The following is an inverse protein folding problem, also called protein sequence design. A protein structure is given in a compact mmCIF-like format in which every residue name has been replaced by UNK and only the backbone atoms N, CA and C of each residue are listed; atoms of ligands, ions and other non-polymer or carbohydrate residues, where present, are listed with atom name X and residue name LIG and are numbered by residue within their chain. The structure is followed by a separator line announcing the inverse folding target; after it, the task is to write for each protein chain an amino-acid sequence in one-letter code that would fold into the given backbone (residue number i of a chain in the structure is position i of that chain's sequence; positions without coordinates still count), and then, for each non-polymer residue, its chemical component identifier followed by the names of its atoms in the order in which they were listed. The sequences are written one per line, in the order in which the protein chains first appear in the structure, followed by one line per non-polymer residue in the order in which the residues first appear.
data_IF_539461688465
#
_entry.id   IF_539461688465
#
_cell.length_a   1.000
_cell.length_b   1.000
_cell.length_c   1.000
_cell.angle_alpha   90.00
_cell.angle_beta   90.00
_cell.angle_gamma   90.00
#
_symmetry.space_group_name_H-M   'P 1'
#
loop_
_entity.id
_entity.type
_entity.pdbx_description
1 polymer ?
#
# COMPACT_ATOMS: atom_id res chain seq x y z
N UNK A 1 5.61 -23.87 -2.69
CA UNK A 1 4.47 -23.35 -3.94
C UNK A 1 3.58 -22.92 -3.52
N UNK A 2 3.30 -21.25 -3.10
CA UNK A 2 2.32 -20.84 -2.53
C UNK A 2 1.42 -21.53 -4.31
N UNK A 3 0.28 -21.81 -4.12
CA UNK A 3 -1.03 -21.90 -4.81
C UNK A 3 -1.29 -20.40 -5.01
N UNK A 4 -1.50 -20.00 -6.34
CA UNK A 4 -1.69 -18.89 -6.83
C UNK A 4 -3.52 -18.88 -6.53
N UNK A 5 -4.05 -18.15 -5.71
CA UNK A 5 -5.28 -18.26 -5.23
C UNK A 5 -6.27 -18.08 -6.80
N UNK A 6 -6.81 -18.74 -7.56
CA UNK A 6 -7.47 -18.25 -8.78
C UNK A 6 -8.72 -17.21 -8.11
N UNK A 7 -8.75 -16.16 -8.41
CA UNK A 7 -9.66 -15.85 -8.03
C UNK A 7 -11.26 -15.85 -8.85
N UNK A 8 -12.17 -16.78 -8.19
CA UNK A 8 -12.96 -16.87 -8.26
C UNK A 8 -13.80 -16.20 -8.75
N UNK A 9 -15.07 -15.98 -9.97
CA UNK A 9 -16.06 -14.67 -10.37
C UNK A 9 -16.41 -13.87 -9.31
N UNK A 10 -16.86 -14.38 -8.06
CA UNK A 10 -17.70 -14.02 -6.67
C UNK A 10 -16.65 -12.79 -6.00
N UNK A 11 -15.01 -13.42 -5.95
CA UNK A 11 -14.04 -12.41 -5.64
C UNK A 11 -13.50 -11.39 -6.46
N UNK A 12 -13.67 -11.53 -7.39
CA UNK A 12 -13.72 -10.24 -8.79
C UNK A 12 -14.40 -9.63 -8.95
N UNK A 13 -16.11 -10.15 -8.92
CA UNK A 13 -16.99 -9.11 -8.32
C UNK A 13 -16.77 -8.10 -7.27
N UNK A 14 -16.74 -8.67 -5.98
CA UNK A 14 -16.41 -7.83 -4.37
C UNK A 14 -15.41 -6.86 -4.72
N UNK A 15 -14.04 -7.35 -5.21
CA UNK A 15 -13.03 -6.42 -5.57
C UNK A 15 -13.40 -5.31 -6.92
N UNK A 16 -13.84 -5.41 -7.51
CA UNK A 16 -14.88 -4.45 -8.64
C UNK A 16 -15.68 -3.67 -7.72
N UNK A 17 -16.11 -4.26 -6.88
CA UNK A 17 -17.02 -3.18 -6.07
C UNK A 17 -16.30 -2.29 -5.18
N UNK A 18 -15.28 -2.86 -3.86
CA UNK A 18 -14.31 -2.68 -3.61
C UNK A 18 -13.73 -1.20 -4.12
N UNK A 19 -13.10 -1.91 -5.40
CA UNK A 19 -12.77 -0.29 -6.00
C UNK A 19 -13.32 0.75 -6.68
N UNK A 20 -14.98 0.06 -6.82
CA UNK A 20 -15.87 1.55 -7.16
C UNK A 20 -15.71 2.19 -5.90
N UNK A 21 -16.15 1.78 -5.35
CA UNK A 21 -16.61 2.71 -3.66
C UNK A 21 -15.41 3.45 -3.52
N UNK A 22 -14.30 2.82 -3.56
CA UNK A 22 -12.79 3.66 -3.10
C UNK A 22 -12.58 4.83 -4.22
N UNK A 23 -12.90 4.62 -5.46
CA UNK A 23 -13.11 5.83 -6.32
C UNK A 23 -14.21 7.00 -6.44
N UNK A 24 -14.95 7.02 -5.63
CA UNK A 24 -16.12 7.47 -5.55
C UNK A 24 -16.04 8.63 -4.67
N UNK A 25 -15.35 8.18 -3.40
CA UNK A 25 -14.73 8.90 -1.99
C UNK A 25 -13.67 9.72 -2.49
N UNK A 26 -13.59 11.03 -2.05
CA UNK A 26 -12.58 11.98 -1.76
C UNK A 26 -11.47 11.64 -0.92
N UNK A 27 -10.87 10.25 -1.02
CA UNK A 27 -10.44 9.68 0.19
C UNK A 27 -8.39 10.58 -0.44
N UNK A 28 -8.44 11.00 -1.12
CA UNK A 28 -7.42 12.02 -1.08
C UNK A 28 -7.14 13.16 -0.61
N UNK A 29 -8.52 13.39 -0.25
CA UNK A 29 -8.63 14.74 0.81
C UNK A 29 -8.45 14.06 2.24
N UNK A 30 -8.82 12.64 2.38
CA UNK A 30 -8.90 12.30 3.91
C UNK A 30 -7.68 11.57 4.16
N UNK A 31 -6.33 11.10 3.34
CA UNK A 31 -4.99 11.10 3.29
C UNK A 31 -4.04 12.75 3.95
N UNK A 32 -5.39 13.95 3.02
CA UNK A 32 -3.92 15.14 3.07
C UNK A 32 -4.52 16.07 3.78
N UNK A 33 -5.85 15.90 4.60
CA UNK A 33 -6.35 16.82 5.46
C UNK A 33 -6.90 16.10 6.78
N UNK A 34 -7.41 14.66 7.04
CA UNK A 34 -7.15 13.97 8.38
C UNK A 34 -6.45 13.25 9.18
N UNK A 35 -5.60 12.68 8.17
CA UNK A 35 -4.39 11.89 8.64
C UNK A 35 -3.13 11.59 8.07
N UNK A 36 -2.72 13.12 7.39
CA UNK A 36 -1.37 13.23 6.72
C UNK A 36 -0.38 13.09 8.35
N UNK A 37 -0.30 13.13 8.88
CA UNK A 37 0.33 12.92 10.27
C UNK A 37 0.91 11.05 10.14
N UNK A 38 -0.04 10.24 9.92
CA UNK A 38 0.27 8.59 9.77
C UNK A 38 1.12 8.35 9.44
N UNK A 39 1.59 8.96 8.05
CA UNK A 39 2.38 8.04 6.89
C UNK A 39 3.79 8.38 7.58
N UNK A 40 4.47 9.80 7.90
CA UNK A 40 5.56 9.83 8.90
C UNK A 40 5.52 9.01 10.40
N UNK A 41 4.61 8.57 10.56
CA UNK A 41 4.79 7.90 12.14
C UNK A 41 5.38 6.49 11.36
N UNK A 42 4.63 6.09 10.43
CA UNK A 42 4.81 4.50 10.01
C UNK A 42 6.02 4.18 9.27
N UNK A 43 6.47 5.40 8.44
CA UNK A 43 7.97 5.37 7.97
C UNK A 43 8.36 5.03 8.98
N UNK A 44 8.78 6.25 10.51
CA UNK A 44 9.89 6.24 11.28
C UNK A 44 9.97 5.06 12.07
N UNK A 45 8.49 4.41 12.66
CA UNK A 45 8.62 3.21 13.00
C UNK A 45 8.56 2.13 12.50
N UNK A 46 9.05 2.04 11.08
CA UNK A 46 9.11 0.61 10.56
C UNK A 46 10.92 0.69 10.11
N UNK A 47 11.25 2.22 10.30
CA UNK A 47 12.48 2.68 10.48
C UNK A 47 13.44 2.65 9.02
N UNK A 48 12.44 2.80 7.76
CA UNK A 48 12.79 2.71 6.60
C UNK A 48 14.09 4.04 6.99
N UNK A 49 15.17 3.24 5.86
CA UNK A 49 16.51 3.93 5.81
C UNK A 49 16.26 4.54 4.02
N UNK A 50 17.69 5.45 3.34
CA UNK A 50 18.14 5.72 2.31
C UNK A 50 18.30 4.70 1.27
N UNK A 51 17.77 4.28 0.81
CA UNK A 51 17.94 2.82 -0.35
C UNK A 51 17.26 2.14 -0.17
N UNK A 52 16.25 1.65 0.91
CA UNK A 52 15.46 0.58 1.13
C UNK A 52 14.71 0.35 -0.09
N UNK A 53 14.58 -0.66 -0.11
CA UNK A 53 13.49 -1.08 -1.42
C UNK A 53 11.79 -1.67 -0.78
N UNK A 54 11.23 -0.38 -0.67
CA UNK A 54 9.55 -0.34 0.17
C UNK A 54 8.53 -0.51 -1.11
N UNK A 55 7.33 -1.45 -0.30
CA UNK A 55 6.24 -1.73 -0.87
C UNK A 55 5.36 -0.96 0.00
N UNK A 56 4.42 -0.40 -0.47
CA UNK A 56 3.05 0.50 0.16
C UNK A 56 2.31 0.10 -0.20
N UNK A 57 1.68 -1.33 0.10
CA UNK A 57 0.16 -2.15 -0.31
C UNK A 57 -0.72 -1.54 -0.05
N UNK A 58 -2.08 -0.90 -0.68
CA UNK A 58 -3.61 -0.40 -0.81
C UNK A 58 -2.52 1.22 -0.42
N UNK A 59 -2.35 1.55 -1.28
CA UNK A 59 -1.14 3.05 -0.93
C UNK A 59 -2.27 4.09 -1.32
N UNK A 60 -3.27 4.00 -1.69
CA UNK A 60 -3.82 5.01 -2.14
C UNK A 60 -3.47 5.93 -2.96
N UNK A 61 -3.62 7.32 -2.53
CA UNK A 61 -2.84 8.65 -3.58
C UNK A 61 -1.84 8.73 -2.74
N UNK A 62 -0.82 8.23 -1.33
CA UNK A 62 0.59 8.02 -1.31
C UNK A 62 0.96 8.52 -0.04
N UNK A 63 -0.02 8.78 1.29
CA UNK A 63 0.11 8.95 2.47
C UNK A 63 1.42 7.98 3.33
N UNK A 64 1.68 7.33 3.04
CA UNK A 64 2.81 6.49 3.27
C UNK A 64 4.23 6.76 2.29
N UNK A 65 4.01 5.92 0.83
CA UNK A 65 4.20 6.39 -0.26
C UNK A 65 5.50 8.04 -0.06
N UNK A 66 5.01 8.87 0.24
CA UNK A 66 5.56 10.26 -0.30
C UNK A 66 6.58 10.37 0.90
N UNK A 67 6.40 10.38 2.50
CA UNK A 67 7.28 10.35 3.56
C UNK A 67 8.24 9.24 3.25
N UNK A 68 7.79 7.89 2.46
CA UNK A 68 8.69 7.25 2.58
C UNK A 68 9.90 7.44 1.25
N UNK A 69 9.43 7.81 0.20
CA UNK A 69 10.59 8.30 -0.80
C UNK A 69 11.33 9.43 -0.13
N UNK A 70 10.78 10.92 0.76
CA UNK A 70 10.97 11.91 1.25
C UNK A 70 12.60 11.54 1.82
N UNK A 71 12.56 10.27 2.83
CA UNK A 71 13.51 9.29 3.54
C UNK A 71 14.14 9.04 3.05
N UNK A 72 14.17 8.43 1.58
CA UNK A 72 14.94 8.72 0.58
C UNK A 72 15.00 6.52 0.05
N UNK A 73 13.87 5.94 0.39
CA UNK A 73 13.80 4.70 -0.23
C UNK A 73 13.33 5.21 -1.44
N UNK A 74 13.55 3.84 -2.53
CA UNK A 74 12.88 3.28 -3.58
C UNK A 74 11.46 2.93 -3.52
N UNK A 75 10.08 3.69 -3.83
CA UNK A 75 9.00 2.91 -3.21
C UNK A 75 8.42 2.23 -4.26
N UNK A 76 7.48 1.55 -4.48
CA UNK A 76 6.73 0.71 -5.12
C UNK A 76 5.57 1.10 -4.26
N UNK A 77 4.42 1.92 -5.28
CA UNK A 77 2.91 1.96 -4.33
C UNK A 77 2.05 1.00 -5.28
N UNK A 78 1.18 0.47 -4.75
CA UNK A 78 0.35 -0.58 -5.19
C UNK A 78 -0.54 -0.41 -4.48
N UNK A 79 -2.14 -0.13 -5.22
CA UNK A 79 -3.73 -0.20 -4.80
C UNK A 79 -4.33 -0.63 -6.15
N UNK A 80 -5.71 -1.02 -5.57
CA UNK A 80 -6.52 -1.31 -6.59
C UNK A 80 -7.06 -0.30 -7.08
N UNK A 81 -7.04 0.73 -6.49
CA UNK A 81 -7.78 2.08 -7.11
C UNK A 81 -7.22 3.17 -8.25
N UNK A 82 -6.73 2.68 -9.63
CA UNK A 82 -6.58 3.28 -10.41
C UNK A 82 -6.00 5.22 -10.29
N UNK A 83 -7.42 5.52 -10.14
CA UNK A 83 -7.84 6.81 -9.70
C UNK A 83 -7.38 7.75 -8.16
N UNK A 84 -6.86 6.64 -7.33
CA UNK A 84 -6.04 6.81 -6.32
C UNK A 84 -4.76 7.31 -6.31
N UNK A 85 -4.05 6.23 -7.26
CA UNK A 85 -2.96 5.89 -7.79
C UNK A 85 -2.31 7.57 -8.47
N UNK A 86 -3.49 7.99 -8.90
CA UNK A 86 -3.06 9.19 -10.90
C UNK A 86 -3.34 10.51 -9.10
N UNK A 87 -3.92 10.55 -8.01
CA UNK A 87 -3.79 11.53 -7.30
C UNK A 87 -2.17 11.46 -6.47
N UNK A 88 -1.58 10.21 -6.19
CA UNK A 88 -0.60 10.20 -5.85
C UNK A 88 0.52 10.48 -6.44
N UNK A 89 0.46 9.75 -8.24
CA UNK A 89 1.49 10.70 -9.20
C UNK A 89 1.53 12.03 -9.31
N UNK A 90 0.27 13.13 -8.91
CA UNK A 90 0.66 14.29 -9.35
C UNK A 90 0.94 14.54 -7.88
N UNK A 91 0.49 13.80 -6.65
CA UNK A 91 2.02 14.66 -5.30
C UNK A 91 2.89 14.35 -5.85
N UNK A 92 3.64 13.07 -6.08
CA UNK A 92 4.99 12.75 -5.98
C UNK A 92 5.73 13.85 -6.88
N UNK A 93 4.99 14.16 -8.49
CA UNK A 93 5.54 15.25 -9.54
C UNK A 93 5.48 16.30 -8.88
N UNK A 94 4.48 16.84 -7.97
CA UNK A 94 4.82 18.24 -7.17
C UNK A 94 6.16 18.56 -6.48
N UNK A 95 6.49 17.13 -5.93
CA UNK A 95 7.41 17.58 -4.99
C UNK A 95 8.89 17.01 -5.71
N UNK A 96 8.82 16.49 -6.86
CA UNK A 96 9.95 15.80 -7.70
C UNK A 96 10.54 14.40 -7.30
N UNK A 97 9.69 13.60 -6.41
CA UNK A 97 9.59 12.60 -6.08
C UNK A 97 9.07 11.33 -7.01
N UNK A 98 10.37 10.65 -7.38
CA UNK A 98 10.18 9.28 -8.05
C UNK A 98 9.54 7.76 -6.83
N UNK A 99 8.40 7.83 -7.34
CA UNK A 99 7.84 6.50 -7.14
C UNK A 99 7.33 5.75 -8.34
N UNK A 100 7.24 4.39 -7.72
CA UNK A 100 6.55 3.72 -9.07
C UNK A 100 5.60 3.17 -8.65
N UNK A 101 4.09 3.73 -9.43
CA UNK A 101 2.60 3.11 -9.12
C UNK A 101 2.11 2.08 -10.08
N UNK A 102 1.69 1.13 -8.84
CA UNK A 102 1.10 0.15 -9.79
C UNK A 102 -0.44 -0.29 -9.33
N UNK A 103 -1.56 -0.95 -10.33
CA UNK A 103 -2.66 -1.27 -9.88
C UNK A 103 -2.07 -2.68 -9.26
N UNK A 104 -2.80 -3.33 -8.03
CA UNK A 104 -2.19 -4.60 -7.85
C UNK A 104 -3.19 -4.61 -6.77
N UNK A 105 -3.82 -5.86 -6.58
CA UNK A 105 -4.47 -6.38 -5.30
C UNK A 105 -3.27 -6.95 -4.20
N UNK A 106 -4.25 -6.72 -3.23
CA UNK A 106 -3.26 -7.03 -1.59
C UNK A 106 -3.23 -8.37 -1.81
N UNK A 107 -4.12 -9.14 -1.73
CA UNK A 107 -4.28 -10.25 -1.33
C UNK A 107 -3.48 -11.38 -3.37
N UNK A 108 -2.80 -10.82 -3.99
CA UNK A 108 -2.39 -11.45 -4.81
C UNK A 108 -1.40 -10.56 -5.55
N UNK A 109 -0.43 -10.19 -4.87
CA UNK A 109 0.82 -9.28 -5.52
C UNK A 109 1.18 -9.53 -6.82
N UNK A 110 1.69 -8.23 -7.39
CA UNK A 110 2.47 -9.33 -8.44
C UNK A 110 3.88 -8.82 -8.93
N UNK A 111 4.44 -9.33 -7.63
CA UNK A 111 6.35 -9.32 -6.96
C UNK A 111 6.79 -10.50 -6.82
N UNK A 112 7.87 -10.68 -6.91
CA UNK A 112 8.76 -12.15 -6.23
C UNK A 112 8.74 -12.09 -4.93
N UNK A 113 9.13 -13.16 -4.36
CA UNK A 113 9.17 -13.53 -2.71
C UNK A 113 10.61 -12.82 -2.89
N UNK A 114 10.69 -11.94 -1.04
CA UNK A 114 11.63 -11.29 -0.88
C UNK A 114 12.12 -10.63 -1.58
N UNK A 115 11.50 -9.67 -2.46
CA UNK A 115 11.55 -8.76 -3.33
C UNK A 115 11.85 -7.21 -2.72
N UNK A 116 11.21 -7.56 -1.28
CA UNK A 116 11.23 -5.75 -0.98
C UNK A 116 12.26 -5.68 0.60
N UNK A 117 12.78 -4.93 0.62
CA UNK A 117 13.44 -4.53 1.88
C UNK A 117 12.21 -3.82 3.73
N UNK A 118 11.32 -3.35 3.00
CA UNK A 118 9.71 -2.96 3.96
C UNK A 118 9.06 -3.53 3.05
N UNK A 119 8.22 -3.68 3.81
CA UNK A 119 6.47 -3.68 3.22
C UNK A 119 5.92 -2.87 4.48
N UNK A 120 4.98 -2.53 4.07
CA UNK A 120 3.77 -1.22 4.32
C UNK A 120 2.56 -0.83 4.36
N UNK A 121 1.64 -0.92 5.34
CA UNK A 121 0.16 -0.46 4.63
C UNK A 121 -0.51 0.30 5.87
N UNK A 122 -0.89 1.55 5.29
CA UNK A 122 -1.47 3.00 6.47
C UNK A 122 -2.82 2.69 5.73
N UNK A 123 -4.00 2.18 6.82
CA UNK A 123 -5.64 2.24 6.90
C UNK A 123 -5.79 1.75 5.30
N UNK A 124 -5.03 0.57 5.01
CA UNK A 124 -5.49 0.40 3.98
C UNK A 124 -5.40 -1.25 3.90
N UNK A 125 -4.69 -2.08 4.11
CA UNK A 125 -4.70 -3.76 3.99
C UNK A 125 -5.50 -3.95 4.89
N UNK A 126 -6.50 -3.42 5.79
CA UNK A 126 -7.49 -3.92 6.63
C UNK A 126 -8.70 -3.87 5.99
N UNK A 127 -8.96 -3.28 4.44
CA UNK A 127 -10.16 -3.30 4.19
C UNK A 127 -9.95 -4.53 2.89
N UNK A 128 -8.85 -5.08 2.70
CA UNK A 128 -8.72 -6.33 1.90
C UNK A 128 -9.60 -7.55 2.44
N UNK A 129 -10.62 -8.15 1.79
CA UNK A 129 -11.70 -8.77 2.22
C UNK A 129 -11.04 -10.22 2.63
N UNK A 130 -10.07 -10.76 2.44
CA UNK A 130 -9.36 -12.05 2.78
C UNK A 130 -7.98 -11.72 3.66
N UNK A 131 -7.86 -11.30 4.73
CA UNK A 131 -6.93 -10.57 5.42
C UNK A 131 -6.04 -11.80 5.65
N UNK A 132 -6.16 -13.12 5.77
CA UNK A 132 -4.69 -13.77 5.45
C UNK A 132 -4.08 -13.79 4.53
N UNK A 133 -5.20 -13.68 3.51
CA UNK A 133 -4.25 -14.00 1.96
C UNK A 133 -3.38 -12.49 1.95
N UNK A 134 -3.62 -11.26 2.10
CA UNK A 134 -3.14 -10.20 2.47
C UNK A 134 -1.82 -10.49 3.11
N UNK A 135 -2.13 -10.67 4.35
CA UNK A 135 -0.78 -10.85 5.41
C UNK A 135 0.20 -11.96 4.89
N UNK A 136 -0.22 -13.22 4.19
CA UNK A 136 0.41 -13.78 3.33
C UNK A 136 1.79 -13.35 2.18
N UNK A 137 0.65 -12.13 1.64
CA UNK A 137 1.49 -11.84 0.69
C UNK A 137 2.03 -10.68 0.96
N UNK A 138 2.24 -9.91 1.95
CA UNK A 138 2.75 -8.90 2.74
C UNK A 138 4.78 -10.01 3.41
N UNK A 139 4.07 -11.29 3.95
CA UNK A 139 5.23 -12.04 4.63
C UNK A 139 6.01 -12.30 3.36
N UNK A 140 5.28 -12.80 2.56
CA UNK A 140 5.69 -13.44 1.20
C UNK A 140 6.85 -12.08 0.17
N UNK A 141 6.56 -11.48 -0.36
CA UNK A 141 7.04 -10.66 -1.33
C UNK A 141 8.25 -9.84 0.10
N UNK A 142 8.14 -9.36 1.55
CA UNK A 142 9.22 -9.30 2.34
C UNK A 142 10.64 -10.15 2.37
N UNK A 143 11.75 -9.88 2.01
CA UNK A 143 12.72 -10.39 2.16
C UNK A 143 13.01 -10.93 3.84
N UNK A 144 13.70 -11.91 3.88
CA UNK A 144 14.26 -12.73 4.85
C UNK A 144 14.93 -11.35 6.00
N UNK A 145 14.82 -11.08 7.45
CA UNK A 145 15.33 -10.14 8.00
C UNK A 145 14.60 -8.40 7.45
N UNK A 146 13.58 -8.83 6.67
CA UNK A 146 12.91 -7.47 6.34
C UNK A 146 11.72 -7.23 7.09
N UNK A 147 11.26 -5.67 7.07
CA UNK A 147 10.58 -5.36 7.98
C UNK A 147 9.03 -5.36 7.87
N UNK A 148 8.00 -5.15 8.44
CA UNK A 148 6.45 -5.13 7.80
C UNK A 148 5.73 -4.11 8.73
N UNK A 149 5.35 -3.12 8.50
CA UNK A 149 4.79 -1.44 9.38
C UNK A 149 3.42 -1.53 8.94
N UNK A 150 2.31 -1.45 9.67
CA UNK A 150 0.94 -1.43 9.61
C UNK A 150 0.51 -0.54 10.86
N UNK A 151 -0.79 0.38 10.13
CA UNK A 151 -1.25 1.21 10.49
C UNK A 151 -2.88 1.02 10.23
N UNK A 152 -3.62 0.47 11.30
CA UNK A 152 -5.32 -0.03 11.04
C UNK A 152 -5.66 1.10 12.34
N UNK A 153 -6.71 1.41 11.97
CA UNK A 153 -8.08 1.74 12.55
C UNK A 153 -8.63 0.83 13.88
N UNK A 154 -8.34 0.98 15.33
CA UNK A 154 -9.24 0.04 16.25
C UNK A 154 -10.37 -0.19 16.28
N UNK A 155 -11.48 -0.64 17.11
CA UNK A 155 -12.88 -0.81 17.44
C UNK A 155 -12.98 0.79 18.32
N UNK A 156 -12.30 1.49 18.83
CA UNK A 156 -12.17 2.53 19.30
C UNK A 156 -11.98 3.91 18.70
N UNK A 157 -11.73 3.47 17.44
CA UNK A 157 -11.14 5.06 16.36
C UNK A 157 -9.34 5.11 16.32
#
# INVERSE_FOLDING_TARGET
MTEVMELNDADRALKARHRAIWAMGDYDAVATQVIPALGPVLVDGTGINPGDRVLDVAAGSGNASLPAARAGARVVASDLTPELLDHGRQHAASEGLEIDWHEGDAEALPYEDGSFDVTMSLVGIMFAPHHQASADELVRVTRPGGRIGLISWTPEG
#
